data_IF_119486024035
#
_entry.id   IF_119486024035
#
_cell.length_a   1.000
_cell.length_b   1.000
_cell.length_c   1.000
_cell.angle_alpha   90.00
_cell.angle_beta   90.00
_cell.angle_gamma   90.00
#
_symmetry.space_group_name_H-M   'P 1'
#
loop_
_entity.id
_entity.type
_entity.pdbx_description
1 polymer ?
#
# COMPACT_ATOMS: atom_id res chain seq x y z
N UNK A 1 16.45 -13.54 -30.56
CA UNK A 1 15.04 -13.52 -29.81
C UNK A 1 14.83 -14.81 -29.45
N UNK A 2 14.85 -15.32 -28.69
CA UNK A 2 14.68 -16.99 -28.30
C UNK A 2 13.27 -17.01 -27.30
N UNK A 3 12.78 -18.30 -27.18
CA UNK A 3 11.48 -18.39 -26.70
C UNK A 3 10.90 -17.97 -25.37
N UNK A 4 11.96 -17.30 -24.32
CA UNK A 4 11.84 -16.88 -22.92
C UNK A 4 11.67 -15.38 -22.90
N UNK A 5 10.80 -14.85 -23.41
CA UNK A 5 10.44 -13.64 -22.85
C UNK A 5 11.07 -13.07 -22.01
N UNK A 6 11.44 -11.75 -21.98
CA UNK A 6 12.25 -11.24 -20.33
C UNK A 6 11.61 -11.55 -19.43
N UNK A 7 12.65 -11.87 -18.42
CA UNK A 7 12.22 -12.32 -17.42
C UNK A 7 11.48 -11.65 -16.48
N UNK A 8 10.44 -12.10 -15.56
CA UNK A 8 8.79 -10.53 -15.02
C UNK A 8 9.93 -10.13 -13.78
N UNK A 9 8.50 -8.64 -13.93
CA UNK A 9 9.54 -7.82 -13.80
C UNK A 9 9.95 -7.83 -12.04
N UNK A 10 9.39 -8.99 -11.00
CA UNK A 10 10.30 -8.90 -9.71
C UNK A 10 11.59 -9.64 -9.73
N UNK A 11 11.91 -10.67 -10.91
CA UNK A 11 12.98 -11.44 -11.37
C UNK A 11 14.07 -10.10 -11.64
N UNK A 12 13.51 -8.92 -11.87
CA UNK A 12 14.62 -8.05 -12.74
C UNK A 12 14.50 -6.96 -11.70
N UNK A 13 13.97 -6.73 -10.44
CA UNK A 13 14.06 -6.00 -9.66
C UNK A 13 15.16 -6.49 -8.62
N UNK A 14 15.97 -4.77 -8.09
CA UNK A 14 17.11 -5.27 -7.14
C UNK A 14 16.68 -6.06 -5.81
N UNK A 15 15.68 -5.74 -4.78
CA UNK A 15 15.25 -6.01 -4.23
C UNK A 15 13.64 -6.53 -3.67
N UNK A 16 13.07 -7.57 -3.50
CA UNK A 16 11.78 -7.85 -3.56
C UNK A 16 10.87 -7.95 -2.40
N UNK A 17 12.05 -7.69 -1.08
CA UNK A 17 11.95 -7.50 0.45
C UNK A 17 12.08 -8.32 0.90
N UNK A 18 12.28 -10.35 0.55
CA UNK A 18 12.22 -11.30 0.79
C UNK A 18 11.03 -11.71 0.98
N UNK A 19 9.78 -11.36 1.09
CA UNK A 19 8.37 -11.97 1.04
C UNK A 19 8.44 -13.19 -0.42
N UNK A 20 7.60 -14.01 -0.08
CA UNK A 20 6.67 -15.02 -0.79
C UNK A 20 6.03 -14.43 -1.87
N UNK A 21 5.46 -12.98 -1.64
CA UNK A 21 3.73 -12.64 -2.64
C UNK A 21 4.86 -11.07 -2.27
N UNK A 22 4.43 -10.46 -3.34
CA UNK A 22 4.86 -9.10 -4.09
C UNK A 22 3.29 -8.27 -4.84
N UNK A 23 3.15 -6.85 -4.51
CA UNK A 23 2.81 -6.36 -5.46
C UNK A 23 3.46 -5.22 -6.09
N UNK A 24 3.42 -5.10 -7.35
CA UNK A 24 4.00 -4.19 -7.88
C UNK A 24 2.48 -3.22 -8.41
N UNK A 25 3.23 -1.84 -8.28
CA UNK A 25 2.16 -1.23 -9.15
C UNK A 25 3.37 -0.21 -10.21
N UNK A 26 3.01 -0.38 -11.16
CA UNK A 26 3.55 0.84 -12.50
C UNK A 26 2.91 1.30 -13.25
N UNK A 27 3.57 2.52 -13.34
CA UNK A 27 2.88 3.65 -14.37
C UNK A 27 4.15 3.99 -15.30
N UNK A 28 3.58 3.98 -16.34
CA UNK A 28 4.54 4.27 -17.61
C UNK A 28 5.70 5.26 -17.45
N UNK A 29 4.98 6.49 -16.95
CA UNK A 29 5.99 7.91 -16.32
C UNK A 29 5.52 8.25 -15.28
N UNK A 30 6.82 9.02 -14.21
CA UNK A 30 6.16 9.94 -13.14
C UNK A 30 5.11 10.44 -13.00
N UNK A 31 4.39 11.22 -14.25
CA UNK A 31 3.79 11.79 -14.25
C UNK A 31 2.35 11.27 -14.73
N UNK A 32 2.73 10.01 -14.54
CA UNK A 32 0.92 9.23 -15.25
C UNK A 32 -0.05 9.17 -13.72
N UNK A 33 -0.71 9.23 -14.08
CA UNK A 33 -2.29 9.18 -13.11
C UNK A 33 -2.97 7.62 -13.05
N UNK A 34 -2.56 6.93 -14.25
CA UNK A 34 -2.92 5.30 -13.95
C UNK A 34 -2.01 4.29 -14.29
N UNK A 35 -2.25 3.30 -14.40
CA UNK A 35 -1.06 2.21 -15.11
C UNK A 35 -1.48 0.95 -14.42
N UNK A 36 -0.82 -0.26 -14.13
CA UNK A 36 -0.98 -1.45 -14.36
C UNK A 36 -0.34 -1.77 -12.26
N UNK A 37 -1.44 -2.32 -11.83
CA UNK A 37 -1.29 -3.52 -10.11
C UNK A 37 -1.40 -4.87 -10.84
N UNK A 38 -0.23 -5.54 -10.21
CA UNK A 38 0.44 -7.19 -10.30
C UNK A 38 0.69 -7.79 -8.92
N UNK A 39 -0.37 -8.95 -8.48
CA UNK A 39 0.07 -9.34 -7.49
C UNK A 39 0.85 -10.50 -7.92
N UNK A 40 2.05 -11.36 -7.27
CA UNK A 40 2.70 -12.03 -7.99
C UNK A 40 3.06 -13.10 -6.67
N UNK A 41 3.28 -14.37 -6.65
CA UNK A 41 3.66 -15.14 -5.61
C UNK A 41 4.68 -15.91 -6.32
N UNK A 42 5.83 -16.28 -5.69
CA UNK A 42 6.80 -17.05 -5.82
C UNK A 42 6.86 -18.35 -5.25
N UNK A 43 7.13 -19.46 -5.95
CA UNK A 43 6.58 -20.85 -6.11
C UNK A 43 8.25 -21.34 -6.54
N UNK A 44 8.88 -22.38 -5.56
CA UNK A 44 10.61 -22.75 -6.08
C UNK A 44 11.12 -21.63 -6.36
N UNK A 45 11.28 -21.08 -5.81
CA UNK A 45 12.37 -19.74 -6.07
C UNK A 45 11.76 -18.79 -7.39
N UNK A 46 10.92 -19.28 -8.40
CA UNK A 46 10.03 -18.51 -9.26
C UNK A 46 8.84 -17.70 -8.95
N UNK A 47 9.27 -16.38 -9.78
CA UNK A 47 7.86 -15.07 -9.34
C UNK A 47 6.68 -15.34 -11.03
N UNK A 48 5.32 -15.61 -10.11
CA UNK A 48 4.05 -16.20 -10.78
C UNK A 48 3.53 -14.90 -10.86
N UNK A 49 2.86 -14.33 -11.89
CA UNK A 49 1.61 -13.58 -12.00
C UNK A 49 0.36 -14.26 -11.32
N UNK A 50 -0.22 -13.97 -10.22
CA UNK A 50 -1.10 -14.66 -9.70
C UNK A 50 -2.22 -13.52 -10.07
N UNK A 51 -2.19 -12.50 -10.62
CA UNK A 51 -3.50 -11.61 -11.34
C UNK A 51 -2.72 -10.08 -11.19
N UNK A 52 -4.25 -9.50 -11.72
CA UNK A 52 -3.74 -7.91 -11.59
C UNK A 52 -5.17 -7.19 -12.09
N UNK A 53 -4.84 -5.58 -11.97
CA UNK A 53 -5.95 -4.79 -12.05
C UNK A 53 -5.36 -3.15 -12.62
N UNK A 54 -6.16 -2.57 -13.07
CA UNK A 54 -5.94 -0.95 -13.41
C UNK A 54 -5.63 -0.34 -12.07
N UNK A 55 -4.77 0.69 -12.22
CA UNK A 55 -4.59 1.22 -11.04
C UNK A 55 -4.78 2.54 -11.31
N UNK A 56 -4.93 3.67 -10.19
CA UNK A 56 -4.60 4.83 -10.19
C UNK A 56 -3.80 5.57 -9.22
N UNK A 57 -3.07 6.29 -9.63
CA UNK A 57 -1.83 7.03 -9.00
C UNK A 57 -2.57 8.46 -8.34
N UNK A 58 -1.81 8.99 -7.56
CA UNK A 58 -2.04 10.26 -6.93
C UNK A 58 -2.53 11.18 -8.19
N UNK A 59 -3.21 12.30 -8.12
CA UNK A 59 -3.30 13.24 -9.21
C UNK A 59 -2.36 14.13 -9.53
N UNK A 60 -1.17 13.78 -8.99
CA UNK A 60 -0.08 14.52 -9.54
C UNK A 60 1.01 13.82 -9.72
N UNK A 61 0.65 12.51 -10.47
CA UNK A 61 1.50 11.14 -10.35
C UNK A 61 2.35 10.66 -8.99
N UNK A 62 3.70 10.23 -9.61
CA UNK A 62 4.41 9.58 -8.87
C UNK A 62 6.28 10.25 -8.25
N UNK A 63 6.40 10.44 -7.14
CA UNK A 63 7.49 11.24 -6.86
C UNK A 63 8.71 9.99 -5.88
N UNK A 64 9.33 10.40 -5.52
CA UNK A 64 10.83 9.51 -4.65
C UNK A 64 9.80 9.53 -3.12
N UNK A 65 9.97 8.23 -2.69
CA UNK A 65 9.44 8.10 -1.48
C UNK A 65 9.77 8.31 -0.14
N UNK A 66 11.29 8.36 -0.39
CA UNK A 66 12.04 8.92 0.45
C UNK A 66 11.62 10.56 0.96
N UNK A 67 11.43 11.42 -0.46
CA UNK A 67 11.28 13.24 0.04
C UNK A 67 10.08 13.34 -0.46
N UNK A 68 8.92 12.18 -0.54
CA UNK A 68 7.34 12.81 -0.41
C UNK A 68 7.01 13.21 0.93
N UNK A 69 6.23 13.98 0.55
CA UNK A 69 5.45 15.15 1.55
C UNK A 69 3.89 14.50 1.71
N UNK A 70 3.84 14.60 2.85
CA UNK A 70 1.83 15.15 3.11
C UNK A 70 0.99 15.70 1.98
N UNK A 71 0.27 15.44 1.59
CA UNK A 71 -0.97 16.46 1.16
C UNK A 71 -0.54 16.77 -0.48
N UNK A 72 0.28 16.27 -0.98
CA UNK A 72 1.14 16.36 -2.22
C UNK A 72 0.70 15.84 -3.39
N UNK A 73 -0.51 14.90 -2.96
CA UNK A 73 -1.64 14.09 -4.28
C UNK A 73 -0.28 13.56 -4.61
N UNK A 74 0.81 12.83 -4.80
CA UNK A 74 1.58 12.13 -5.15
C UNK A 74 1.09 10.67 -4.75
N UNK A 75 1.96 9.31 -4.85
CA UNK A 75 2.07 7.66 -4.92
C UNK A 75 3.47 8.17 -4.68
N UNK A 76 4.18 7.66 -4.09
CA UNK A 76 5.54 7.08 -3.14
C UNK A 76 6.15 6.73 -3.97
N UNK A 77 7.05 6.59 -5.02
CA UNK A 77 7.68 5.24 -5.38
C UNK A 77 8.71 4.58 -4.25
N UNK A 78 8.78 3.14 -4.17
CA UNK A 78 9.76 2.75 -3.50
C UNK A 78 9.34 0.87 -3.18
N UNK A 79 9.74 0.43 -2.14
CA UNK A 79 9.64 -0.91 -1.45
C UNK A 79 8.97 -0.39 -0.57
N UNK A 80 7.80 -1.61 -0.34
CA UNK A 80 7.26 -0.89 1.54
C UNK A 80 6.47 -2.53 1.90
N UNK A 81 6.44 -2.66 3.02
CA UNK A 81 6.52 -3.55 3.93
C UNK A 81 4.76 -3.30 3.95
N UNK A 82 3.75 -4.50 3.63
CA UNK A 82 2.38 -4.65 4.01
C UNK A 82 2.16 -4.76 5.71
N UNK A 83 2.08 -4.28 6.46
CA UNK A 83 2.18 -4.87 8.20
C UNK A 83 0.59 -5.53 8.79
N UNK A 84 -0.05 -4.98 7.65
CA UNK A 84 -1.46 -5.70 7.97
C UNK A 84 -2.67 -4.74 6.99
N UNK A 85 -3.56 -6.16 6.66
CA UNK A 85 -5.25 -5.42 6.62
C UNK A 85 -5.56 -5.04 7.27
N UNK A 86 -6.79 -3.92 7.46
CA UNK A 86 -8.22 -3.67 8.00
C UNK A 86 -9.30 -3.14 7.29
N UNK A 87 -10.31 -3.13 8.47
CA UNK A 87 -11.82 -2.26 7.59
C UNK A 87 -12.72 -3.43 8.51
N UNK A 88 -13.75 -2.18 8.57
CA UNK A 88 -15.26 -2.25 9.11
C UNK A 88 -15.53 -3.28 8.69
N UNK A 89 -15.55 -4.17 7.88
CA UNK A 89 -15.93 -5.67 7.69
C UNK A 89 -15.30 -6.50 8.19
N UNK A 90 -15.66 -7.40 8.51
CA UNK A 90 -15.05 -8.72 9.02
C UNK A 90 -13.95 -8.99 7.68
N UNK A 91 -13.07 -9.75 8.18
CA UNK A 91 -12.01 -9.99 6.93
C UNK A 91 -12.78 -11.30 5.69
N UNK A 92 -12.88 -11.06 4.91
CA UNK A 92 -13.52 -12.14 3.56
C UNK A 92 -13.12 -13.77 4.48
N UNK A 93 -14.07 -14.66 4.03
CA UNK A 93 -13.31 -15.61 4.06
C UNK A 93 -12.31 -16.61 3.87
N UNK A 94 -11.38 -17.20 4.19
CA UNK A 94 -9.90 -17.47 3.83
C UNK A 94 -9.28 -16.32 3.49
N UNK A 95 -9.31 -15.52 4.02
CA UNK A 95 -8.06 -14.25 4.29
C UNK A 95 -7.01 -14.39 5.57
N UNK A 96 -5.83 -15.45 5.21
CA UNK A 96 -4.96 -15.64 5.87
C UNK A 96 -3.63 -14.51 6.53
N UNK A 97 -4.35 -13.21 5.86
CA UNK A 97 -3.20 -12.35 5.93
C UNK A 97 -3.98 -11.41 7.44
N UNK A 98 -2.83 -10.83 8.12
CA UNK A 98 -3.26 -10.18 9.35
C UNK A 98 -4.36 -9.26 9.15
N UNK A 99 -5.37 -9.42 9.36
CA UNK A 99 -6.61 -8.37 9.63
C UNK A 99 -7.04 -7.73 10.88
N UNK A 100 -7.29 -6.15 11.05
CA UNK A 100 -7.48 -5.50 11.74
C UNK A 100 -8.68 -4.97 11.83
N UNK A 101 -9.81 -5.40 12.78
CA UNK A 101 -10.98 -5.09 12.51
C UNK A 101 -10.97 -3.63 13.45
N UNK A 102 -11.53 -2.74 12.36
CA UNK A 102 -11.92 -1.19 12.64
C UNK A 102 -13.00 -1.29 14.10
N UNK A 103 -13.17 -0.41 14.64
CA UNK A 103 -14.34 -0.08 16.26
C UNK A 103 -14.25 1.08 16.34
N UNK A 104 -15.03 1.54 17.00
CA UNK A 104 -15.67 2.80 17.15
C UNK A 104 -14.31 3.47 18.04
N UNK A 105 -13.44 2.97 18.14
CA UNK A 105 -11.72 3.59 18.97
C UNK A 105 -11.05 3.71 17.86
N UNK A 106 -11.46 3.16 16.31
CA UNK A 106 -9.96 3.32 15.41
C UNK A 106 -9.84 4.50 15.42
N UNK A 107 -8.64 4.94 15.02
CA UNK A 107 -7.79 6.76 14.49
C UNK A 107 -7.08 6.02 13.19
N UNK A 108 -7.02 6.68 12.68
CA UNK A 108 -5.26 6.95 11.38
C UNK A 108 -4.76 8.87 12.11
N UNK A 109 -4.08 8.66 12.42
CA UNK A 109 -3.54 10.05 12.78
C UNK A 109 -2.54 10.68 11.84
N UNK A 110 -3.12 11.43 11.03
CA UNK A 110 -1.96 12.32 10.10
C UNK A 110 -1.66 13.39 10.63
N UNK A 111 -1.83 13.76 11.61
CA UNK A 111 -0.80 14.78 12.36
C UNK A 111 0.67 14.86 12.25
N UNK A 112 1.12 15.51 11.62
CA UNK A 112 2.53 15.53 11.00
C UNK A 112 3.10 16.26 12.50
N UNK A 113 2.91 16.81 13.87
CA UNK A 113 3.42 17.49 14.85
C UNK A 113 3.00 16.37 15.97
N UNK A 114 2.53 14.85 15.50
CA UNK A 114 1.99 13.95 16.76
C UNK A 114 3.17 12.67 16.45
N UNK A 115 3.55 12.01 17.55
CA UNK A 115 4.19 11.22 17.65
C UNK A 115 3.86 9.55 17.00
N UNK A 116 2.03 10.04 17.09
CA UNK A 116 1.28 8.75 16.46
C UNK A 116 1.70 9.11 14.75
N UNK A 117 2.37 9.96 14.27
CA UNK A 117 2.15 10.56 12.50
C UNK A 117 2.29 9.43 11.84
N UNK A 118 1.12 9.43 10.98
CA UNK A 118 1.17 7.94 10.15
C UNK A 118 0.90 6.87 10.27
N UNK A 119 0.16 6.25 11.93
CA UNK A 119 -0.36 5.16 12.69
C UNK A 119 -1.50 4.90 12.79
N UNK A 120 -1.87 4.11 13.12
CA UNK A 120 -3.34 3.65 13.64
C UNK A 120 -3.07 3.53 15.25
N UNK A 121 -4.10 4.20 15.89
CA UNK A 121 -4.54 4.36 17.34
C UNK A 121 -5.71 4.38 18.00
N UNK A 122 -5.65 3.29 18.94
CA UNK A 122 -6.89 3.16 19.48
C UNK A 122 -6.54 3.64 21.60
N UNK A 123 -7.38 4.39 22.09
CA UNK A 123 -7.95 5.88 21.36
C UNK A 123 -7.57 6.70 20.08
N UNK A 124 -7.28 7.78 19.87
CA UNK A 124 -7.10 9.10 19.17
C UNK A 124 -6.43 9.44 20.17
N UNK A 125 -5.18 9.93 20.42
CA UNK A 125 -4.02 10.37 21.41
C UNK A 125 -4.29 12.01 21.14
N UNK A 126 -4.11 12.18 22.68
CA UNK A 126 -4.33 13.91 22.74
C UNK A 126 -3.38 14.71 21.96
N UNK A 127 -1.95 14.15 21.72
CA UNK A 127 -0.98 14.65 21.15
C UNK A 127 -1.26 14.59 19.39
N UNK A 128 -2.36 13.97 19.09
CA UNK A 128 -2.89 14.08 17.64
C UNK A 128 -4.16 14.88 17.63
N UNK A 129 -4.45 16.34 16.87
CA UNK A 129 -5.39 17.17 16.52
C UNK A 129 -6.66 16.40 15.83
N UNK A 130 -7.74 16.17 16.09
CA UNK A 130 -8.53 15.22 15.94
C UNK A 130 -8.95 16.05 14.22
N UNK A 131 -9.10 17.38 13.70
CA UNK A 131 -8.99 17.30 12.53
C UNK A 131 -7.85 17.11 11.51
N UNK A 132 -7.00 16.80 11.65
CA UNK A 132 -6.14 15.80 11.22
C UNK A 132 -5.69 14.33 11.31
N UNK A 133 -6.99 13.58 11.62
CA UNK A 133 -7.33 12.53 12.23
C UNK A 133 -8.36 11.68 11.07
N UNK A 134 -8.18 10.59 11.05
CA UNK A 134 -9.31 9.99 10.78
C UNK A 134 -10.02 8.96 11.22
N UNK A 135 -11.49 9.12 11.37
CA UNK A 135 -11.81 8.16 12.73
C UNK A 135 -13.01 7.23 11.62
N UNK A 136 -11.90 5.96 11.91
CA UNK A 136 -12.00 5.21 10.51
C UNK A 136 -13.23 4.17 10.44
N UNK A 137 -14.34 4.24 12.01
CA UNK A 137 -15.42 4.03 11.79
C UNK A 137 -16.48 4.46 10.86
N UNK A 138 -16.00 5.47 10.40
CA UNK A 138 -17.50 6.38 9.96
C UNK A 138 -17.21 6.41 8.50
N UNK A 139 -16.27 5.68 7.87
CA UNK A 139 -16.07 5.18 6.50
C UNK A 139 -17.54 4.22 5.79
N UNK A 140 -18.01 3.47 7.10
CA UNK A 140 -19.52 2.60 6.56
C UNK A 140 -20.33 3.02 5.48
N UNK A 141 -20.22 2.77 4.28
CA UNK A 141 -21.70 3.29 3.63
C UNK A 141 -22.88 1.71 3.52
#
# INVERSE_FOLDING_TARGET
QGPYGSDPLPARLADTGGGSQLITAVAPAPGSTTGRLTWWDRRAGRWYEAGGADARFGANGLTEGATRTQGTNTTPTGLYDLPYAFGIRRAPAGTEFGYRRVTPDSWWCQDNASAAYNRWTEPLPAHCAPGEAEHLVTYEK
#
